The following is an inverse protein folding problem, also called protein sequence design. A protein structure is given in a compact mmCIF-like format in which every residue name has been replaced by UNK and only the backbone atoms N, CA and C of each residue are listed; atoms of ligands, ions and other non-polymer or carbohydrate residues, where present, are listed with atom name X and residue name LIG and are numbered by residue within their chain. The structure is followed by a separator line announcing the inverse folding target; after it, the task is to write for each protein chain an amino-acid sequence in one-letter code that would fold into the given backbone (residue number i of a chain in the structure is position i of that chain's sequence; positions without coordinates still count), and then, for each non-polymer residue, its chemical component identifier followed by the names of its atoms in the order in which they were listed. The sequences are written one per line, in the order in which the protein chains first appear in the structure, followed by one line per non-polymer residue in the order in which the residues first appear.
data_IF_691715981586
#
_entry.id   IF_691715981586
#
_cell.length_a   1.000
_cell.length_b   1.000
_cell.length_c   1.000
_cell.angle_alpha   90.00
_cell.angle_beta   90.00
_cell.angle_gamma   90.00
#
_symmetry.space_group_name_H-M   'P 1'
#
loop_
_entity.id
_entity.type
_entity.pdbx_description
1 polymer ?
#
# COMPACT_ATOMS: atom_id res chain seq x y z
N UNK A 1 -10.05 -23.89 21.50
CA UNK A 1 -9.09 -24.51 20.49
C UNK A 1 -9.45 -24.27 18.94
N UNK A 2 -9.43 -23.69 18.06
CA UNK A 2 -9.59 -23.04 16.87
C UNK A 2 -8.73 -23.94 16.23
N UNK A 3 -8.72 -24.90 15.18
CA UNK A 3 -7.87 -25.82 14.52
C UNK A 3 -7.55 -24.25 13.47
N UNK A 4 -6.84 -24.22 13.09
CA UNK A 4 -5.91 -23.85 12.31
C UNK A 4 -5.82 -24.95 11.11
N UNK A 5 -6.55 -24.91 9.60
CA UNK A 5 -6.60 -25.61 8.70
C UNK A 5 -5.25 -25.15 7.62
N UNK A 6 -4.44 -26.20 7.49
CA UNK A 6 -3.79 -26.55 6.77
C UNK A 6 -3.98 -24.93 4.78
N UNK A 7 -3.26 -24.23 4.79
CA UNK A 7 -3.49 -23.00 4.10
C UNK A 7 -2.91 -24.67 2.66
N UNK A 8 -4.10 -24.77 1.43
CA UNK A 8 -3.73 -25.75 0.30
C UNK A 8 -2.85 -25.45 -0.57
N UNK A 9 -1.44 -26.09 -0.67
CA UNK A 9 -0.20 -25.17 -1.50
C UNK A 9 -0.23 -25.00 -2.89
N UNK A 10 -1.85 -24.79 -3.59
CA UNK A 10 -2.03 -24.82 -4.65
C UNK A 10 -3.19 -23.59 -5.17
N UNK A 11 -2.95 -22.48 -4.11
CA UNK A 11 -3.48 -21.14 -4.65
C UNK A 11 -2.51 -20.30 -5.12
N UNK A 12 -2.65 -19.42 -6.63
CA UNK A 12 -1.93 -18.41 -6.65
C UNK A 12 -1.99 -17.39 -5.32
N UNK A 13 -0.92 -16.82 -5.74
CA UNK A 13 -0.54 -16.14 -4.15
C UNK A 13 -0.73 -14.74 -4.82
N UNK A 14 -1.75 -14.23 -4.19
CA UNK A 14 -2.33 -12.62 -4.26
C UNK A 14 -1.30 -11.61 -4.70
N UNK A 15 0.12 -11.99 -4.26
CA UNK A 15 1.04 -11.06 -4.12
C UNK A 15 2.21 -11.63 -4.07
N UNK A 16 3.03 -11.46 -5.81
CA UNK A 16 4.17 -12.23 -5.92
C UNK A 16 5.01 -10.93 -6.04
N UNK A 17 6.20 -11.09 -5.47
CA UNK A 17 7.49 -10.49 -5.91
C UNK A 17 8.55 -11.43 -6.67
N UNK A 18 9.39 -10.86 -7.23
CA UNK A 18 10.55 -11.97 -8.11
C UNK A 18 12.07 -10.72 -7.89
N UNK A 19 12.85 -10.89 -6.78
CA UNK A 19 13.82 -10.18 -7.46
C UNK A 19 13.42 -8.56 -7.50
N UNK A 20 12.77 -8.01 -6.63
CA UNK A 20 12.61 -7.13 -6.59
C UNK A 20 13.59 -5.67 -6.58
N UNK A 21 13.81 -5.01 -7.29
CA UNK A 21 14.95 -3.99 -6.49
C UNK A 21 14.36 -2.36 -7.00
N UNK A 22 14.64 -1.45 -5.91
CA UNK A 22 14.49 -0.39 -5.97
C UNK A 22 16.14 0.63 -5.69
N UNK A 23 16.67 1.65 -6.57
CA UNK A 23 17.52 2.25 -6.03
C UNK A 23 17.03 3.43 -7.02
N UNK A 24 17.53 4.71 -6.02
CA UNK A 24 17.42 6.24 -6.56
C UNK A 24 18.52 6.89 -6.75
N UNK A 25 18.45 7.32 -7.83
CA UNK A 25 19.82 7.93 -8.70
C UNK A 25 19.09 7.97 -10.09
N UNK A 26 19.92 8.75 -11.09
CA UNK A 26 19.76 8.96 -12.41
C UNK A 26 20.24 7.73 -13.16
N UNK A 27 21.48 7.11 -12.32
CA UNK A 27 22.27 5.90 -13.14
C UNK A 27 22.09 4.44 -12.46
N UNK A 28 20.93 4.51 -11.77
CA UNK A 28 20.33 3.28 -10.93
C UNK A 28 20.40 2.39 -11.80
N UNK A 29 19.35 2.16 -13.00
CA UNK A 29 19.19 0.98 -13.91
C UNK A 29 20.03 0.37 -14.67
N UNK A 30 21.21 1.47 -15.05
CA UNK A 30 22.40 1.00 -15.70
C UNK A 30 23.73 0.47 -14.63
N UNK A 31 23.60 1.15 -13.69
CA UNK A 31 24.55 0.48 -12.76
C UNK A 31 24.00 -0.58 -11.78
N UNK A 32 22.69 -1.28 -11.98
CA UNK A 32 22.20 -2.55 -11.76
C UNK A 32 22.42 -3.48 -12.91
N UNK A 33 22.47 -3.19 -13.93
CA UNK A 33 22.49 -3.91 -15.21
C UNK A 33 24.56 -4.67 -15.32
N UNK A 34 25.02 -3.22 -15.11
CA UNK A 34 26.42 -3.49 -15.05
C UNK A 34 26.92 -4.57 -14.17
N UNK A 35 26.08 -4.39 -12.67
CA UNK A 35 26.75 -5.39 -11.44
C UNK A 35 26.31 -6.99 -11.76
N UNK A 36 25.44 -6.64 -13.04
CA UNK A 36 24.62 -8.11 -13.19
C UNK A 36 23.63 -8.58 -11.84
N UNK A 37 23.34 -7.66 -10.99
CA UNK A 37 22.19 -7.70 -9.82
C UNK A 37 22.86 -7.37 -8.57
N UNK A 38 24.28 -7.96 -8.39
CA UNK A 38 25.09 -7.51 -7.36
C UNK A 38 25.48 -6.15 -7.04
N UNK A 39 24.58 -5.97 -6.00
CA UNK A 39 24.33 -4.32 -5.35
C UNK A 39 25.45 -4.14 -4.23
N UNK A 40 26.52 -3.72 -4.41
CA UNK A 40 27.41 -2.59 -3.00
C UNK A 40 26.73 -1.65 -3.12
N UNK A 41 26.35 -1.38 -1.57
CA UNK A 41 25.51 -0.15 -1.18
C UNK A 41 26.57 1.09 -1.73
N UNK A 42 27.64 0.43 -0.95
CA UNK A 42 29.02 1.88 -1.30
C UNK A 42 29.43 2.28 -2.43
N UNK A 43 29.22 1.58 -3.46
CA UNK A 43 29.86 1.43 -4.45
C UNK A 43 28.68 2.37 -5.16
N UNK A 44 27.24 1.88 -4.90
CA UNK A 44 26.66 2.99 -5.54
C UNK A 44 25.88 4.24 -4.96
N UNK A 45 26.18 4.78 -3.73
CA UNK A 45 26.22 5.61 -2.76
C UNK A 45 27.33 6.91 -3.56
N UNK A 46 28.65 6.23 -4.10
CA UNK A 46 29.98 6.86 -4.25
C UNK A 46 29.33 7.19 -5.76
N UNK A 47 28.62 6.95 -6.48
CA UNK A 47 27.86 7.09 -7.68
C UNK A 47 26.77 7.66 -7.89
N UNK A 48 26.05 8.36 -6.68
CA UNK A 48 24.75 8.98 -6.13
C UNK A 48 23.62 8.47 -6.16
N UNK A 49 24.04 7.09 -5.96
CA UNK A 49 22.88 6.04 -5.96
C UNK A 49 22.30 5.84 -4.46
N UNK A 50 20.95 5.64 -4.20
CA UNK A 50 20.27 5.31 -3.13
C UNK A 50 19.43 3.80 -3.11
N UNK A 51 20.44 2.95 -2.04
CA UNK A 51 19.57 1.40 -2.67
C UNK A 51 18.46 1.74 -1.41
N UNK A 52 17.49 1.80 -1.92
CA UNK A 52 16.11 1.38 -0.94
C UNK A 52 15.74 -0.36 -1.14
N UNK A 53 16.00 -1.12 -1.60
CA UNK A 53 15.17 -2.26 -2.23
C UNK A 53 16.29 -3.03 -2.84
N UNK A 54 17.06 -4.49 -2.33
CA UNK A 54 17.92 -4.70 -2.61
C UNK A 54 17.28 -6.30 -2.73
N UNK A 55 17.08 -6.82 -3.89
CA UNK A 55 16.78 -8.06 -4.41
C UNK A 55 15.67 -8.92 -3.40
N UNK A 56 14.47 -8.01 -3.35
CA UNK A 56 13.35 -8.73 -2.31
C UNK A 56 12.50 -9.93 -3.17
N UNK A 57 12.27 -11.32 -2.90
CA UNK A 57 11.42 -12.25 -2.74
C UNK A 57 10.91 -12.62 -2.50
N UNK A 58 9.63 -12.61 -2.43
CA UNK A 58 8.29 -13.18 -1.21
C UNK A 58 6.83 -13.29 -2.25
N UNK A 59 6.23 -13.97 -1.72
CA UNK A 59 4.53 -14.46 -1.82
C UNK A 59 3.80 -14.26 -0.78
N UNK A 60 2.79 -13.55 -1.16
CA UNK A 60 1.25 -13.80 -0.06
C UNK A 60 0.10 -14.20 -0.32
N UNK A 61 -0.06 -15.58 -0.01
CA UNK A 61 -1.17 -16.06 -0.47
C UNK A 61 -2.62 -15.19 -0.06
N UNK A 62 -3.71 -15.66 -0.57
CA UNK A 62 -4.98 -15.19 -0.19
C UNK A 62 -5.42 -15.20 1.05
N UNK A 63 -5.34 -14.21 1.80
CA UNK A 63 -5.96 -14.62 3.34
C UNK A 63 -4.89 -14.53 4.43
N UNK A 64 -3.56 -14.31 3.84
CA UNK A 64 -2.31 -14.40 5.12
C UNK A 64 -2.38 -13.11 5.48
N UNK A 65 -1.18 -12.93 5.87
CA UNK A 65 -0.26 -11.71 6.63
C UNK A 65 0.85 -11.74 6.54
N UNK A 66 1.55 -10.98 5.75
CA UNK A 66 2.55 -10.89 5.74
C UNK A 66 3.56 -9.30 6.40
N UNK A 67 4.19 -9.66 7.82
CA UNK A 67 5.04 -8.57 7.96
C UNK A 67 6.39 -8.26 7.79
N UNK A 68 6.61 -7.19 7.25
CA UNK A 68 8.29 -6.46 7.31
C UNK A 68 8.72 -5.90 8.37
N UNK A 69 9.28 -6.89 9.00
CA UNK A 69 10.29 -5.98 10.28
C UNK A 69 11.83 -5.66 9.64
N UNK A 70 12.44 -4.67 9.92
CA UNK A 70 13.86 -4.24 10.16
C UNK A 70 13.70 -2.59 10.55
N UNK A 71 15.37 -2.42 10.98
CA UNK A 71 15.62 -1.10 11.53
C UNK A 71 15.21 0.54 10.95
N UNK A 72 15.40 1.22 11.08
CA UNK A 72 14.86 2.53 10.38
C UNK A 72 15.81 2.20 9.27
N UNK A 73 15.06 2.92 8.04
CA UNK A 73 15.90 3.07 7.09
C UNK A 73 16.33 2.07 6.40
N UNK A 74 15.86 0.87 6.66
CA UNK A 74 16.10 -0.45 5.74
C UNK A 74 15.53 -0.69 4.45
N UNK A 75 14.38 0.11 3.78
CA UNK A 75 13.79 -0.06 3.06
C UNK A 75 12.67 -0.34 2.99
N UNK A 76 11.70 -0.65 4.08
CA UNK A 76 10.71 -0.96 4.42
C UNK A 76 9.05 -0.53 3.52
N UNK A 77 8.99 0.46 3.76
CA UNK A 77 8.18 1.59 3.21
C UNK A 77 8.66 1.58 1.57
N UNK A 78 9.60 1.30 1.42
CA UNK A 78 10.34 1.59 -0.17
C UNK A 78 9.87 0.84 -0.84
N UNK A 79 9.95 -0.51 -0.02
CA UNK A 79 9.29 -2.03 -0.64
C UNK A 79 7.62 -1.48 -0.73
N UNK A 80 7.45 -1.58 0.05
CA UNK A 80 5.65 -1.42 0.42
C UNK A 80 5.70 -0.24 -0.51
N UNK A 81 5.99 0.76 -0.48
CA UNK A 81 5.20 1.44 -1.81
C UNK A 81 5.79 0.71 -3.38
N UNK A 82 6.70 -0.16 -4.00
CA UNK A 82 7.13 -0.88 -5.00
C UNK A 82 6.11 -1.42 -4.99
N UNK A 83 5.77 -2.64 -4.12
CA UNK A 83 4.13 -3.48 -4.34
C UNK A 83 3.15 -3.09 -4.45
N UNK A 84 2.80 -1.72 -4.12
CA UNK A 84 1.83 -0.69 -4.39
C UNK A 84 1.67 -0.29 -5.85
N UNK A 85 2.70 -0.02 -6.04
CA UNK A 85 3.57 0.82 -7.38
C UNK A 85 2.96 2.38 -7.16
N UNK A 86 2.99 2.48 -5.75
CA UNK A 86 3.08 3.77 -5.64
C UNK A 86 4.38 4.40 -5.73
N UNK A 87 5.44 3.38 -6.00
CA UNK A 87 7.20 4.27 -7.00
C UNK A 87 6.99 2.87 -7.45
N UNK A 88 7.90 2.73 -8.80
CA UNK A 88 8.25 1.84 -9.75
C UNK A 88 9.60 1.47 -9.41
N UNK A 89 9.32 -0.09 -9.53
CA UNK A 89 11.09 -0.25 -9.25
C UNK A 89 11.78 -0.14 -9.89
N UNK A 90 12.91 -0.86 -9.70
CA UNK A 90 14.03 -0.46 -10.53
C UNK A 90 14.43 -1.58 -11.50
N UNK A 91 14.24 -2.84 -11.41
CA UNK A 91 14.03 -3.94 -11.87
C UNK A 91 13.34 -5.03 -11.16
N UNK A 92 13.28 -6.37 -11.51
CA UNK A 92 12.06 -7.36 -11.46
C UNK A 92 10.78 -7.40 -11.19
N UNK A 93 9.75 -7.95 -10.82
CA UNK A 93 8.65 -8.70 -11.49
C UNK A 93 7.63 -8.42 -10.41
N UNK A 94 6.69 -7.91 -10.07
CA UNK A 94 5.34 -7.82 -8.80
C UNK A 94 4.04 -7.96 -9.76
N UNK A 95 3.75 -9.25 -9.18
CA UNK A 95 2.41 -9.39 -9.85
C UNK A 95 0.98 -9.23 -8.93
N UNK A 96 0.09 -9.03 -9.19
CA UNK A 96 -0.82 -8.92 -8.38
C UNK A 96 -2.08 -9.94 -8.88
N UNK A 97 -2.42 -10.77 -8.37
CA UNK A 97 -3.54 -11.87 -8.67
C UNK A 97 -3.23 -12.58 -10.18
N UNK A 98 -1.69 -12.87 -10.26
CA UNK A 98 -0.82 -12.86 -11.52
C UNK A 98 -1.17 -12.25 -12.25
N UNK A 99 -1.81 -11.06 -12.25
CA UNK A 99 -0.90 -9.90 -13.44
C UNK A 99 0.26 -9.39 -13.50
N UNK A 100 0.67 -8.88 -14.08
CA UNK A 100 2.24 -8.45 -14.02
C UNK A 100 1.93 -6.38 -13.86
N UNK A 101 2.46 -5.95 -12.28
CA UNK A 101 1.35 -5.42 -11.49
C UNK A 101 2.63 -3.61 -12.66
N UNK A 102 3.68 -4.17 -13.02
CA UNK A 102 4.87 -2.90 -13.44
C UNK A 102 4.50 -2.95 -15.06
N UNK A 103 3.83 -3.81 -15.60
CA UNK A 103 3.65 -3.67 -17.08
C UNK A 103 1.76 -3.19 -17.24
N UNK A 104 1.39 -3.23 -16.51
CA UNK A 104 0.38 -2.37 -16.49
C UNK A 104 -0.02 -0.89 -17.00
N UNK A 105 -1.40 -1.10 -18.11
CA UNK A 105 -1.52 0.34 -17.90
C UNK A 105 -2.11 1.08 -16.78
N UNK A 106 -1.67 2.60 -16.70
CA UNK A 106 -2.40 3.57 -15.74
C UNK A 106 -4.00 3.01 -15.97
N UNK A 107 -4.62 2.77 -16.55
CA UNK A 107 -6.17 2.93 -16.34
C UNK A 107 -6.60 1.34 -15.75
N UNK A 108 -5.48 0.80 -16.28
CA UNK A 108 -5.38 -0.82 -15.00
C UNK A 108 -5.37 -0.84 -13.81
N UNK A 109 -4.28 0.24 -13.76
CA UNK A 109 -3.73 0.25 -11.92
C UNK A 109 -4.37 1.17 -11.52
N UNK A 110 -5.21 1.99 -11.97
CA UNK A 110 -6.05 2.81 -11.19
C UNK A 110 -7.88 2.33 -11.02
N UNK A 111 -7.93 0.95 -11.52
CA UNK A 111 -9.10 -0.14 -11.62
C UNK A 111 -8.25 -0.87 -10.56
N UNK A 112 -7.19 -1.46 -10.42
CA UNK A 112 -6.93 -2.23 -9.53
C UNK A 112 -6.33 -1.56 -7.68
N UNK A 113 -6.41 -0.26 -8.38
CA UNK A 113 -6.19 0.62 -6.71
C UNK A 113 -7.29 0.83 -5.83
N UNK A 114 -7.88 1.21 -6.62
CA UNK A 114 -9.86 1.58 -6.30
C UNK A 114 -10.73 0.35 -6.35
N UNK A 115 -10.24 -0.66 -6.66
CA UNK A 115 -11.36 -1.66 -6.08
C UNK A 115 -10.63 -2.77 -5.11
N UNK A 116 -9.52 -3.11 -5.51
CA UNK A 116 -8.50 -4.39 -4.21
C UNK A 116 -7.49 -3.78 -3.83
N UNK A 117 -7.26 -2.40 -3.81
CA UNK A 117 -6.33 -2.06 -3.01
C UNK A 117 -6.39 -1.09 -1.79
N UNK A 118 -6.25 -1.27 -0.33
CA UNK A 118 -6.56 -0.35 0.60
C UNK A 118 -5.48 -0.14 0.63
N UNK A 119 -4.60 1.23 1.54
CA UNK A 119 -3.63 1.56 1.92
C UNK A 119 -3.36 2.70 3.33
N UNK A 120 -3.20 2.36 4.68
CA UNK A 120 -2.92 3.14 5.63
C UNK A 120 -1.74 3.69 5.38
N UNK A 121 -1.22 5.16 5.79
CA UNK A 121 -0.39 5.98 5.73
C UNK A 121 -0.09 6.07 6.76
N UNK A 122 1.47 5.93 7.17
CA UNK A 122 2.12 6.61 8.19
C UNK A 122 1.65 7.69 8.70
N UNK A 123 1.85 8.58 8.08
CA UNK A 123 1.36 10.72 7.88
C UNK A 123 -0.17 10.77 7.58
N UNK A 124 -0.95 9.51 8.13
CA UNK A 124 -2.45 9.40 7.50
C UNK A 124 -3.14 10.10 6.28
N UNK A 125 -2.60 10.83 5.61
CA UNK A 125 -2.60 11.30 4.22
C UNK A 125 -4.11 11.55 4.27
N UNK A 126 -5.04 12.29 5.01
CA UNK A 126 -5.78 12.88 4.88
C UNK A 126 -6.43 14.12 4.43
N UNK A 127 -7.36 14.61 3.84
CA UNK A 127 -7.79 15.91 2.99
C UNK A 127 -7.88 16.44 3.65
N UNK A 128 -7.31 17.63 3.79
CA UNK A 128 -6.75 19.08 5.45
C UNK A 128 -8.79 19.53 5.30
N UNK A 129 -8.50 19.48 3.63
CA UNK A 129 -10.14 20.39 3.56
C UNK A 129 -11.73 19.52 3.77
N UNK A 130 -11.48 18.16 3.83
CA UNK A 130 -12.56 16.88 4.30
C UNK A 130 -12.48 16.78 5.67
N UNK A 131 -14.20 17.06 6.36
CA UNK A 131 -14.32 16.26 7.65
C UNK A 131 -14.07 15.01 7.83
N UNK A 132 -14.18 14.29 9.14
CA UNK A 132 -14.00 13.34 9.35
C UNK A 132 -14.60 12.26 8.46
N UNK A 133 -16.23 12.68 8.36
CA UNK A 133 -16.84 11.72 7.37
C UNK A 133 -16.49 11.94 6.24
N UNK A 134 -16.23 13.16 5.47
CA UNK A 134 -16.56 13.07 4.06
C UNK A 134 -14.81 12.37 3.66
N UNK A 135 -13.78 12.43 4.60
CA UNK A 135 -12.37 11.31 4.65
C UNK A 135 -12.84 10.46 3.96
N UNK A 136 -14.04 9.53 4.91
CA UNK A 136 -14.41 8.35 4.78
C UNK A 136 -14.74 7.93 4.12
N UNK A 137 -16.16 8.82 3.20
CA UNK A 137 -16.56 8.70 2.30
C UNK A 137 -16.09 8.99 0.40
N UNK A 138 -14.63 9.25 0.80
CA UNK A 138 -14.37 10.15 -0.48
C UNK A 138 -13.48 8.73 -1.37
N UNK A 139 -13.23 7.85 -0.97
CA UNK A 139 -12.81 6.85 -1.75
C UNK A 139 -14.35 5.91 -2.36
N UNK A 140 -15.33 6.16 -1.71
CA UNK A 140 -16.72 5.48 -2.51
C UNK A 140 -16.80 6.23 -3.47
N UNK A 141 -17.00 7.59 -2.63
CA UNK A 141 -17.30 8.50 -4.09
C UNK A 141 -16.62 8.24 -5.42
N UNK A 142 -15.24 8.31 -5.13
CA UNK A 142 -14.43 7.73 -6.33
C UNK A 142 -14.53 6.53 -7.31
N UNK A 143 -14.96 5.44 -6.32
CA UNK A 143 -15.58 4.37 -7.08
C UNK A 143 -17.08 4.52 -7.74
N UNK A 144 -18.00 6.10 -8.01
CA UNK A 144 -18.96 6.27 -8.24
C UNK A 144 -20.33 5.85 -7.19
N UNK A 145 -19.87 5.75 -6.16
CA UNK A 145 -21.21 5.08 -5.26
C UNK A 145 -22.11 6.64 -4.57
N UNK A 146 -23.06 6.67 -5.00
CA UNK A 146 -23.94 8.03 -4.32
C UNK A 146 -23.16 8.20 -3.15
N UNK A 147 -23.65 9.76 -3.06
CA UNK A 147 -23.25 10.36 -2.00
C UNK A 147 -23.68 10.06 -0.63
N UNK A 148 -25.30 9.99 -0.95
CA UNK A 148 -25.80 9.48 0.47
C UNK A 148 -25.36 7.89 1.06
N UNK A 149 -25.08 6.87 -0.43
CA UNK A 149 -24.73 5.64 -0.07
C UNK A 149 -23.29 5.84 0.70
N UNK A 150 -22.43 6.38 0.20
CA UNK A 150 -21.02 6.84 0.59
C UNK A 150 -21.16 7.46 2.06
N UNK A 151 -22.21 8.02 2.55
CA UNK A 151 -22.05 8.99 3.77
C UNK A 151 -22.63 8.05 5.09
N UNK A 152 -23.78 7.57 4.42
CA UNK A 152 -24.14 6.14 5.16
C UNK A 152 -23.16 5.41 5.93
N UNK A 153 -22.44 4.95 4.78
CA UNK A 153 -21.40 3.79 5.08
C UNK A 153 -19.85 4.49 5.50
N UNK A 154 -20.06 5.34 5.35
CA UNK A 154 -19.16 6.21 6.25
C UNK A 154 -19.32 6.30 7.84
N UNK A 155 -20.77 6.68 8.05
CA UNK A 155 -21.36 6.57 9.29
C UNK A 155 -21.23 5.81 10.16
N UNK A 156 -21.17 4.46 9.30
CA UNK A 156 -20.89 2.80 10.14
C UNK A 156 -19.58 2.73 10.43
N UNK A 157 -18.66 3.36 9.61
CA UNK A 157 -17.39 3.07 9.95
C UNK A 157 -16.84 4.23 11.17
N UNK A 158 -16.93 5.52 10.99
CA UNK A 158 -17.04 6.47 12.18
C UNK A 158 -17.31 5.57 13.42
N UNK A 159 -18.38 4.83 13.82
CA UNK A 159 -19.04 4.23 14.95
C UNK A 159 -17.87 3.16 15.54
N UNK A 160 -17.40 2.38 14.22
CA UNK A 160 -16.27 1.10 13.81
C UNK A 160 -15.43 1.46 15.00
N UNK A 161 -14.67 2.53 14.10
CA UNK A 161 -13.89 2.97 15.39
C UNK A 161 -13.72 3.78 16.13
N UNK A 162 -15.20 4.32 16.70
CA UNK A 162 -14.84 5.01 18.20
C UNK A 162 -14.89 6.94 17.54
N UNK A 163 -15.20 6.85 17.37
CA UNK A 163 -15.30 8.43 16.53
C UNK A 163 -16.64 9.27 16.32
N UNK A 164 -17.74 8.26 17.14
CA UNK A 164 -18.67 9.01 17.27
C UNK A 164 -18.78 10.52 18.00
N UNK A 165 -19.86 11.46 17.51
CA UNK A 165 -19.51 12.64 17.75
C UNK A 165 -18.14 13.63 16.47
N UNK A 166 -17.72 13.12 16.37
CA UNK A 166 -16.35 13.43 15.53
C UNK A 166 -16.45 13.52 13.97
N UNK A 167 -17.77 13.70 13.27
CA UNK A 167 -18.24 13.43 12.21
C UNK A 167 -17.35 14.77 11.37
N UNK A 168 -18.22 15.41 11.88
CA UNK A 168 -17.87 17.31 11.11
C UNK A 168 -16.82 17.54 11.76
N UNK A 169 -15.48 17.13 12.26
CA UNK A 169 -14.64 17.71 12.51
C UNK A 169 -13.63 17.56 11.34
N UNK A 170 -12.55 18.61 11.52
CA UNK A 170 -11.49 18.52 10.00
C UNK A 170 -10.14 17.90 10.99
N UNK A 171 -9.30 17.41 10.21
CA UNK A 171 -8.03 16.38 10.70
C UNK A 171 -7.02 17.59 11.77
N UNK A 172 -7.01 18.71 11.40
CA UNK A 172 -6.61 19.54 12.46
C UNK A 172 -7.02 19.59 13.76
N UNK A 173 -8.02 19.03 14.16
CA UNK A 173 -9.22 19.34 15.80
C UNK A 173 -8.63 18.14 16.27
N UNK A 174 -8.23 16.80 15.48
CA UNK A 174 -7.89 15.42 15.55
C UNK A 174 -6.67 15.50 16.14
N UNK A 175 -6.40 14.12 16.99
CA UNK A 175 -5.44 14.06 17.60
C UNK A 175 -4.40 13.06 16.75
N UNK A 176 -3.37 12.67 16.70
CA UNK A 176 -2.63 11.46 15.93
C UNK A 176 -3.64 10.47 15.53
N UNK A 177 -3.15 9.89 17.04
CA UNK A 177 -4.64 8.69 16.97
C UNK A 177 -5.69 8.27 16.94
N UNK A 178 -6.30 9.99 16.71
CA UNK A 178 -7.57 9.74 15.62
C UNK A 178 -7.25 9.86 14.19
N UNK A 179 -6.46 10.44 14.03
CA UNK A 179 -6.48 10.57 12.39
C UNK A 179 -5.75 9.37 11.24
N UNK A 180 -5.50 8.52 12.39
CA UNK A 180 -5.08 7.17 12.36
C UNK A 180 -5.98 6.75 11.79
N UNK A 181 -7.17 6.51 13.25
CA UNK A 181 -8.15 5.66 12.95
C UNK A 181 -9.28 6.00 11.75
N UNK A 182 -9.34 7.85 11.49
CA UNK A 182 -9.81 8.29 10.30
C UNK A 182 -9.01 7.75 8.76
N UNK A 183 -7.88 7.40 9.17
CA UNK A 183 -7.27 6.51 7.67
C UNK A 183 -7.49 5.37 7.53
N UNK A 184 -7.87 4.42 9.00
CA UNK A 184 -7.75 3.15 8.81
C UNK A 184 -9.34 2.63 8.18
N UNK A 185 -10.50 3.85 9.02
CA UNK A 185 -11.69 3.90 8.40
C UNK A 185 -12.16 3.97 6.88
N UNK A 186 -11.26 5.40 6.16
CA UNK A 186 -10.85 5.10 5.08
C UNK A 186 -10.77 3.99 4.16
N UNK A 187 -9.77 3.51 4.65
CA UNK A 187 -9.20 2.32 3.52
C UNK A 187 -10.36 0.96 3.94
N UNK A 188 -11.04 0.83 4.95
CA UNK A 188 -12.30 0.05 5.04
C UNK A 188 -13.17 0.06 4.64
N UNK A 189 -13.44 1.39 3.67
CA UNK A 189 -15.08 1.77 3.55
C UNK A 189 -15.06 0.91 1.82
N UNK A 190 -13.75 0.99 1.03
CA UNK A 190 -14.14 0.15 -0.24
C UNK A 190 -13.72 -1.37 -0.17
N UNK A 191 -13.28 -1.90 1.41
CA UNK A 191 -13.20 -3.52 1.65
C UNK A 191 -12.54 -3.73 0.02
N UNK A 192 -11.16 -3.28 0.70
CA UNK A 192 -9.87 -4.44 -0.12
C UNK A 192 -9.68 -5.20 0.32
N UNK A 193 -9.66 -6.23 -1.13
CA UNK A 193 -8.91 -7.63 -1.05
C UNK A 193 -7.66 -7.59 -0.38
N UNK A 194 -6.49 -6.41 -0.72
CA UNK A 194 -5.14 -6.24 -0.56
C UNK A 194 -5.16 -5.33 0.10
N UNK A 195 -4.25 -5.48 1.76
CA UNK A 195 -4.39 -4.48 2.80
C UNK A 195 -2.73 -3.88 2.73
N UNK A 196 -2.22 -3.03 2.77
CA UNK A 196 -1.03 -2.35 2.84
C UNK A 196 -1.03 -1.17 4.36
N UNK A 197 -0.64 -1.94 5.42
CA UNK A 197 -0.56 -0.99 6.63
C UNK A 197 1.04 -0.32 6.90
#
# INVERSE_FOLDING_TARGET
MSSFSPITQDAQPVIQCNSVYKIFGDNAKKMLQNSSGNVDAKAFQEAGCIVGVNNASFEVPKGDLLVVMGLSGSGKSTLLRCTSRLTDATSGNIYIDGEDLLAMSNKRLIELRRNKMGMVFQSFALLPHKTVLENIAFPLQVKGISTQNSIKRAKDLVELVGLDGRENYFPRELSGGQQQRVGIARSLAVEPDIWFL
#
